data_IF_930133601661
#
_entry.id   IF_930133601661
#
_cell.length_a   1.000
_cell.length_b   1.000
_cell.length_c   1.000
_cell.angle_alpha   90.00
_cell.angle_beta   90.00
_cell.angle_gamma   90.00
#
_symmetry.space_group_name_H-M   'P 1'
#
loop_
_entity.id
_entity.type
_entity.pdbx_description
1 polymer ?
#
# COMPACT_ATOMS: atom_id res chain seq x y z
N UNK A 1 18.68 -14.20 -4.22
CA UNK A 1 17.82 -13.28 -4.13
C UNK A 1 16.78 -14.12 -5.52
N UNK A 2 16.98 -13.81 -6.99
CA UNK A 2 15.90 -14.64 -7.78
C UNK A 2 15.21 -15.97 -7.69
N UNK A 3 15.43 -16.43 -6.61
CA UNK A 3 14.69 -18.12 -6.03
C UNK A 3 13.51 -17.81 -4.91
N UNK A 4 14.21 -16.84 -4.06
CA UNK A 4 13.47 -16.18 -2.92
C UNK A 4 12.27 -15.31 -3.37
N UNK A 5 12.76 -14.65 -4.27
CA UNK A 5 11.77 -13.59 -4.86
C UNK A 5 10.32 -14.75 -5.81
N UNK A 6 11.24 -15.42 -6.61
CA UNK A 6 9.79 -16.11 -7.41
C UNK A 6 8.99 -16.93 -6.38
N UNK A 7 9.81 -17.74 -5.25
CA UNK A 7 8.54 -18.24 -3.64
C UNK A 7 7.68 -17.85 -3.59
N UNK A 8 7.97 -16.33 -2.86
CA UNK A 8 7.41 -15.06 -2.67
C UNK A 8 6.02 -14.75 -3.55
N UNK A 9 6.57 -14.87 -4.76
CA UNK A 9 5.49 -13.75 -6.03
C UNK A 9 4.55 -15.64 -6.09
N UNK A 10 4.64 -16.90 -6.20
CA UNK A 10 4.12 -18.09 -5.78
C UNK A 10 3.49 -18.07 -4.82
N UNK A 11 3.41 -17.60 -3.62
CA UNK A 11 2.63 -17.91 -2.45
C UNK A 11 1.66 -16.79 -2.41
N UNK A 12 2.29 -16.45 -3.13
CA UNK A 12 1.02 -14.75 -3.49
C UNK A 12 -0.28 -14.75 -3.95
N UNK A 13 0.42 -15.15 -5.09
CA UNK A 13 -0.73 -16.21 -6.36
C UNK A 13 -1.49 -16.95 -5.86
N UNK A 14 -0.62 -18.33 -5.36
CA UNK A 14 -1.73 -19.39 -4.83
C UNK A 14 -2.58 -18.93 -3.17
N UNK A 15 -2.43 -17.78 -2.52
CA UNK A 15 -3.29 -17.53 -1.71
C UNK A 15 -4.36 -16.47 -2.20
N UNK A 16 -4.07 -15.81 -3.41
CA UNK A 16 -5.00 -15.08 -4.12
C UNK A 16 -5.82 -15.66 -4.83
N UNK A 17 -5.57 -17.42 -5.66
CA UNK A 17 -6.09 -17.98 -6.59
C UNK A 17 -7.14 -18.76 -4.64
N UNK A 18 -6.75 -19.59 -4.10
CA UNK A 18 -7.05 -20.23 -3.02
C UNK A 18 -8.19 -18.96 -2.52
N UNK A 19 -8.30 -17.71 -2.19
CA UNK A 19 -9.25 -17.06 -1.52
C UNK A 19 -10.24 -16.95 -2.74
N UNK A 20 -10.17 -16.70 -3.99
CA UNK A 20 -10.93 -16.53 -5.34
C UNK A 20 -11.62 -18.08 -5.41
N UNK A 21 -11.01 -19.30 -5.23
CA UNK A 21 -11.62 -20.39 -5.22
C UNK A 21 -12.51 -20.64 -4.29
N UNK A 22 -12.47 -20.12 -2.88
CA UNK A 22 -13.42 -20.29 -1.86
C UNK A 22 -14.45 -19.81 -1.57
N UNK A 23 -14.44 -18.46 -2.47
CA UNK A 23 -15.52 -17.66 -2.65
C UNK A 23 -15.97 -18.26 -3.46
N UNK A 24 -16.30 -18.86 -4.73
CA UNK A 24 -16.73 -19.18 -5.84
C UNK A 24 -17.41 -20.61 -5.45
N UNK A 25 -16.78 -21.44 -4.83
CA UNK A 25 -17.14 -22.88 -4.27
C UNK A 25 -18.25 -22.86 -3.08
N UNK A 26 -18.19 -21.31 -2.32
CA UNK A 26 -19.64 -21.75 -1.56
C UNK A 26 -20.61 -21.71 -2.65
N UNK A 27 -20.75 -22.27 -3.80
CA UNK A 27 -21.88 -22.54 -4.31
C UNK A 27 -21.98 -23.17 -5.28
N UNK A 28 -20.70 -24.28 -5.20
CA UNK A 28 -20.90 -25.40 -5.73
C UNK A 28 -19.29 -26.40 -5.44
N UNK A 29 -19.41 -27.05 -4.09
CA UNK A 29 -18.54 -28.17 -3.36
C UNK A 29 -17.82 -29.00 -3.94
N UNK A 30 -16.63 -28.53 -3.57
CA UNK A 30 -15.24 -29.42 -4.40
C UNK A 30 -14.40 -30.13 -3.13
N UNK A 31 -13.24 -30.75 -3.59
CA UNK A 31 -12.40 -31.91 -3.21
C UNK A 31 -11.81 -31.21 -1.56
N UNK A 32 -12.09 -31.68 -0.80
CA UNK A 32 -11.12 -31.30 0.48
C UNK A 32 -9.69 -31.29 0.71
N UNK A 33 -9.10 -32.63 0.07
CA UNK A 33 -7.60 -32.41 -0.15
C UNK A 33 -6.68 -31.54 -0.47
N UNK A 34 -7.62 -31.28 -1.88
CA UNK A 34 -6.82 -30.14 -1.96
C UNK A 34 -6.48 -28.53 -1.66
N UNK A 35 -8.22 -28.29 -0.86
CA UNK A 35 -8.22 -27.43 -0.14
C UNK A 35 -7.42 -27.54 1.30
N UNK A 36 -7.02 -28.58 1.97
CA UNK A 36 -6.40 -28.93 3.04
C UNK A 36 -4.92 -28.87 2.83
N UNK A 37 -4.56 -29.23 1.65
CA UNK A 37 -3.23 -28.53 1.07
C UNK A 37 -2.48 -27.09 1.06
N UNK A 38 -3.92 -26.76 0.81
CA UNK A 38 -3.58 -25.01 0.46
C UNK A 38 -4.10 -24.03 1.95
N UNK A 39 -5.07 -24.63 2.71
CA UNK A 39 -5.55 -23.96 3.70
C UNK A 39 -4.72 -23.37 4.71
N UNK A 40 -3.31 -24.22 4.55
CA UNK A 40 -2.52 -24.04 5.54
C UNK A 40 -1.62 -22.37 5.48
N UNK A 41 -1.98 -21.99 4.34
CA UNK A 41 -1.71 -20.29 4.11
C UNK A 41 -2.54 -19.95 5.01
N UNK A 42 -2.09 -19.32 6.51
CA UNK A 42 -2.81 -17.80 6.58
C UNK A 42 -2.39 -16.45 6.05
N UNK A 43 -3.48 -15.92 6.25
CA UNK A 43 -3.19 -14.51 5.84
C UNK A 43 -2.59 -13.67 6.11
N UNK A 44 -2.35 -13.97 7.70
CA UNK A 44 -0.96 -13.45 8.31
C UNK A 44 0.32 -13.68 7.53
N UNK A 45 0.56 -14.67 7.37
CA UNK A 45 2.00 -15.19 6.75
C UNK A 45 1.80 -14.54 5.65
N UNK A 46 0.79 -14.35 4.42
CA UNK A 46 0.81 -13.47 3.41
C UNK A 46 1.38 -12.13 3.76
N UNK A 47 0.62 -11.55 4.85
CA UNK A 47 1.13 -10.24 5.41
C UNK A 47 2.72 -9.87 5.45
N UNK A 48 2.82 -10.97 5.99
CA UNK A 48 4.59 -10.98 6.86
C UNK A 48 5.27 -10.89 5.34
N UNK A 49 4.81 -11.36 4.37
CA UNK A 49 5.23 -11.40 3.14
C UNK A 49 5.47 -10.51 2.52
N UNK A 50 3.99 -9.69 2.22
CA UNK A 50 4.17 -8.41 1.71
C UNK A 50 5.20 -7.08 2.83
N UNK A 51 5.13 -7.31 3.95
CA UNK A 51 5.76 -6.66 4.71
C UNK A 51 7.73 -6.59 5.00
N UNK A 52 7.67 -7.80 3.97
CA UNK A 52 9.42 -8.06 3.96
C UNK A 52 10.03 -7.47 3.18
N UNK A 53 11.52 -7.05 4.02
CA UNK A 53 12.41 -6.08 3.07
C UNK A 53 12.71 -6.70 1.84
N UNK A 54 12.27 -8.32 1.36
CA UNK A 54 12.60 -8.83 0.50
C UNK A 54 11.67 -8.69 -0.66
N UNK A 55 10.26 -8.20 -0.43
CA UNK A 55 9.65 -7.68 -1.43
C UNK A 55 10.30 -6.52 -2.13
N UNK A 56 10.69 -6.35 -3.72
CA UNK A 56 11.10 -5.50 -3.95
C UNK A 56 10.24 -5.59 -5.35
N UNK A 57 8.80 -4.91 -5.31
CA UNK A 57 8.30 -5.38 -6.72
C UNK A 57 8.76 -4.76 -7.90
N UNK A 58 9.78 -3.97 -7.86
CA UNK A 58 10.48 -3.29 -9.16
C UNK A 58 11.28 -3.87 -9.91
N UNK A 59 11.69 -5.32 -8.88
CA UNK A 59 12.67 -6.40 -9.43
C UNK A 59 11.71 -7.52 -10.38
N UNK A 60 10.10 -7.50 -10.42
CA UNK A 60 9.13 -8.29 -10.91
C UNK A 60 8.71 -8.06 -12.05
N UNK A 61 8.46 -9.04 -12.91
CA UNK A 61 8.07 -8.74 -14.17
C UNK A 61 6.68 -8.08 -14.25
N UNK A 62 6.19 -7.09 -14.87
CA UNK A 62 5.58 -5.85 -15.05
C UNK A 62 3.55 -6.87 -14.99
N UNK A 63 3.77 -7.29 -15.47
CA UNK A 63 2.25 -8.99 -15.46
C UNK A 63 1.89 -9.28 -14.12
N UNK A 64 3.59 -9.75 -13.26
CA UNK A 64 3.51 -10.37 -11.75
C UNK A 64 3.51 -9.04 -10.68
N UNK A 65 3.64 -8.06 -11.37
CA UNK A 65 3.41 -6.75 -10.51
C UNK A 65 1.92 -6.26 -10.03
N UNK A 66 1.60 -6.85 -11.27
CA UNK A 66 -0.60 -5.89 -11.34
C UNK A 66 -0.89 -7.36 -10.48
N UNK A 67 -0.83 -8.47 -10.58
CA UNK A 67 -1.02 -9.99 -9.90
C UNK A 67 -1.21 -9.35 -8.40
N UNK A 68 -0.11 -9.61 -8.01
CA UNK A 68 0.18 -9.05 -6.49
C UNK A 68 -0.08 -7.97 -6.13
N UNK A 69 -0.25 -6.66 -6.76
CA UNK A 69 -0.76 -5.55 -6.42
C UNK A 69 -2.56 -5.50 -6.09
N UNK A 70 -3.07 -6.44 -6.86
CA UNK A 70 -4.38 -6.61 -7.49
C UNK A 70 -5.03 -7.56 -5.96
N UNK A 71 -3.76 -8.53 -5.09
CA UNK A 71 -3.95 -9.51 -4.11
C UNK A 71 -3.98 -8.56 -3.15
N UNK A 72 -2.72 -7.18 -2.75
CA UNK A 72 -2.69 -6.96 -1.92
C UNK A 72 -4.14 -5.81 -1.84
N UNK A 73 -4.49 -5.30 -3.15
CA UNK A 73 -5.55 -4.02 -2.90
C UNK A 73 -7.12 -5.24 -2.38
N UNK A 74 -7.55 -6.28 -3.06
CA UNK A 74 -7.91 -7.08 -2.53
C UNK A 74 -8.40 -7.89 -1.43
N UNK A 75 -7.28 -7.79 -0.44
CA UNK A 75 -7.09 -8.46 0.80
C UNK A 75 -6.55 -7.13 1.92
N UNK A 76 -7.11 -6.02 1.59
CA UNK A 76 -6.01 -5.08 2.29
C UNK A 76 -5.11 -5.57 3.29
N UNK A 77 -3.80 -6.11 2.83
CA UNK A 77 -2.60 -6.68 3.24
C UNK A 77 -2.00 -5.87 3.74
N UNK A 78 -1.88 -4.16 3.48
CA UNK A 78 -0.50 -3.23 3.83
C UNK A 78 -1.66 -2.60 5.22
N UNK A 79 -1.25 -2.30 6.38
CA UNK A 79 -1.26 -2.00 7.77
C UNK A 79 -0.90 -0.22 7.69
N UNK A 80 -1.14 0.19 8.17
CA UNK A 80 -0.76 1.45 8.76
C UNK A 80 0.82 1.30 9.45
N UNK A 81 1.41 0.76 9.94
CA UNK A 81 2.30 0.46 10.48
C UNK A 81 4.03 0.09 9.15
N UNK A 82 3.02 -0.50 8.65
CA UNK A 82 4.24 -0.99 7.05
C UNK A 82 4.02 -0.12 5.95
N UNK A 83 3.02 1.08 5.85
CA UNK A 83 2.69 1.67 4.99
C UNK A 83 4.05 2.36 4.60
N UNK A 84 4.90 2.83 5.49
CA UNK A 84 6.11 4.08 4.51
C UNK A 84 7.05 3.12 3.82
N UNK A 85 7.48 1.63 4.05
CA UNK A 85 7.97 0.98 3.81
C UNK A 85 7.37 0.36 1.86
N UNK A 86 6.01 0.05 2.58
CA UNK A 86 5.23 -0.15 0.96
C UNK A 86 5.92 1.10 0.08
N UNK A 87 5.29 2.14 0.96
CA UNK A 87 5.36 3.46 -0.02
C UNK A 87 6.65 3.78 -0.78
N UNK A 88 7.76 3.21 -0.29
CA UNK A 88 8.94 3.35 -0.85
C UNK A 88 9.44 1.90 -1.70
N UNK A 89 8.96 0.67 -1.44
CA UNK A 89 9.14 -0.37 -2.74
C UNK A 89 7.99 0.11 -4.03
N UNK A 90 7.04 1.08 -3.50
CA UNK A 90 6.52 1.27 -4.85
C UNK A 90 6.69 2.64 -5.62
N UNK A 91 7.97 3.16 -5.59
CA UNK A 91 8.78 4.43 -5.77
C UNK A 91 9.10 4.07 -7.14
N UNK A 92 9.84 2.96 -7.69
CA UNK A 92 10.11 2.49 -8.93
C UNK A 92 9.17 1.76 -10.09
N UNK A 93 8.04 1.59 -9.53
CA UNK A 93 6.29 1.13 -10.26
C UNK A 93 6.67 2.10 -11.40
N UNK A 94 6.07 1.59 -12.62
CA UNK A 94 5.93 1.78 -13.86
C UNK A 94 4.19 1.82 -13.98
N UNK A 95 3.49 2.63 -15.28
CA UNK A 95 2.65 1.49 -16.08
C UNK A 95 1.21 1.75 -14.99
N UNK A 96 0.48 0.27 -15.21
CA UNK A 96 -0.85 -0.27 -14.67
C UNK A 96 -0.18 -0.47 -13.10
N UNK A 97 0.75 -1.14 -12.84
CA UNK A 97 1.29 -1.64 -11.57
C UNK A 97 1.74 -0.60 -11.15
N UNK A 98 2.23 0.60 -11.10
CA UNK A 98 1.56 2.68 -10.39
C UNK A 98 0.49 2.75 -10.22
N UNK A 99 -0.22 2.88 -11.13
CA UNK A 99 -1.33 3.28 -10.94
C UNK A 99 -2.19 2.50 -9.68
N UNK A 100 -2.10 0.96 -9.94
CA UNK A 100 -3.11 0.55 -8.37
C UNK A 100 -1.92 0.11 -7.68
N UNK A 101 -0.96 0.32 -7.26
CA UNK A 101 -0.12 0.82 -6.10
C UNK A 101 -0.27 1.74 -5.68
N UNK A 102 -0.38 3.18 -6.47
CA UNK A 102 -1.67 4.22 -5.74
C UNK A 102 -2.84 4.52 -5.32
N UNK A 103 -3.65 3.70 -6.04
CA UNK A 103 -5.04 3.29 -5.65
C UNK A 103 -4.87 2.90 -4.33
N UNK A 104 -4.04 1.54 -3.98
CA UNK A 104 -3.52 1.03 -2.73
C UNK A 104 -3.56 2.20 -1.44
N UNK A 105 -2.82 2.79 -1.88
CA UNK A 105 -1.87 3.79 -1.03
C UNK A 105 -3.16 4.92 -0.86
N UNK A 106 -4.08 5.19 -1.68
CA UNK A 106 -4.96 6.13 -1.40
C UNK A 106 -6.44 5.49 -0.72
N UNK A 107 -6.43 4.22 -1.19
CA UNK A 107 -7.65 3.82 -0.14
C UNK A 107 -7.20 3.56 1.35
N UNK A 108 -5.83 3.70 1.54
CA UNK A 108 -5.43 3.91 3.29
C UNK A 108 -5.44 5.28 3.87
N UNK A 109 -5.34 6.19 2.95
CA UNK A 109 -5.62 7.79 2.92
C UNK A 109 -7.59 7.66 3.37
N UNK A 110 -7.57 7.28 2.54
CA UNK A 110 -9.68 7.27 2.76
C UNK A 110 -10.10 6.34 4.02
N UNK A 111 -9.48 5.57 4.20
CA UNK A 111 -9.66 4.69 5.23
C UNK A 111 -9.71 5.77 6.52
N UNK A 112 -8.75 6.02 6.67
CA UNK A 112 -8.27 6.77 8.05
C UNK A 112 -7.29 7.86 7.64
N UNK A 113 -7.39 9.54 7.35
CA UNK A 113 -6.92 10.49 6.45
C UNK A 113 -5.58 10.67 7.98
N UNK A 114 -6.10 10.77 9.37
CA UNK A 114 -5.22 11.31 10.26
C UNK A 114 -4.40 10.05 10.66
N UNK A 115 -4.73 8.77 10.89
CA UNK A 115 -3.23 7.98 10.86
C UNK A 115 -2.32 7.60 10.07
N UNK A 116 -3.00 7.93 8.65
CA UNK A 116 -2.61 8.22 7.33
C UNK A 116 -0.96 9.12 6.84
N UNK A 117 -1.38 10.47 7.44
CA UNK A 117 -0.79 11.98 7.09
C UNK A 117 -0.06 11.12 8.40
N UNK A 118 -0.16 10.29 9.70
CA UNK A 118 0.90 10.62 10.67
C UNK A 118 1.88 9.43 10.16
N UNK A 119 1.74 8.52 9.08
CA UNK A 119 2.66 7.78 8.65
C UNK A 119 3.65 8.14 7.60
N UNK A 120 2.79 8.83 6.52
CA UNK A 120 3.67 9.52 5.56
C UNK A 120 4.89 10.62 6.17
N UNK A 121 4.85 11.59 7.53
CA UNK A 121 5.38 12.26 8.35
C UNK A 121 6.90 11.38 8.17
N UNK A 122 6.90 9.95 8.45
CA UNK A 122 7.91 9.16 8.39
C UNK A 122 9.25 9.42 7.06
N UNK A 123 8.27 9.82 6.09
CA UNK A 123 9.28 9.73 4.48
C UNK A 123 9.96 11.15 4.39
N UNK A 124 11.07 11.30 3.84
CA UNK A 124 11.45 12.11 3.30
C UNK A 124 10.60 13.73 3.10
N UNK A 125 10.91 14.47 2.72
CA UNK A 125 10.05 15.40 2.53
C UNK A 125 9.38 15.89 1.23
N UNK A 126 10.46 15.19 0.20
CA UNK A 126 9.98 15.28 -1.03
C UNK A 126 9.19 14.07 -1.68
N UNK A 127 9.21 12.73 -0.84
CA UNK A 127 8.79 11.84 -1.14
C UNK A 127 6.88 12.46 -0.69
N UNK A 128 6.50 12.57 0.75
CA UNK A 128 5.65 13.21 1.18
C UNK A 128 4.95 14.01 0.51
N UNK A 129 5.84 15.16 -0.19
CA UNK A 129 5.29 16.06 -1.14
C UNK A 129 5.11 15.65 -2.60
N UNK A 130 5.63 14.76 -2.94
CA UNK A 130 5.14 14.23 -4.56
C UNK A 130 3.86 13.29 -4.27
N UNK A 131 3.84 12.31 -3.06
CA UNK A 131 2.82 11.84 -3.02
C UNK A 131 1.20 12.62 -2.88
N UNK A 132 1.45 13.57 -2.08
CA UNK A 132 0.28 14.30 -1.40
C UNK A 132 -0.11 15.02 -2.73
N UNK A 133 1.01 15.63 -3.66
CA UNK A 133 1.06 16.21 -4.90
C UNK A 133 0.01 14.55 -6.27
N UNK A 134 0.23 13.56 -6.15
CA UNK A 134 -0.29 12.67 -7.15
C UNK A 134 -1.69 12.65 -6.53
N UNK A 135 -2.32 12.67 -5.24
CA UNK A 135 -3.57 12.48 -4.32
C UNK A 135 -4.14 13.86 -5.00
N UNK A 136 -3.76 14.87 -4.92
CA UNK A 136 -4.50 16.07 -4.97
C UNK A 136 -4.63 16.50 -6.77
N UNK A 137 -3.74 15.62 -7.52
CA UNK A 137 -4.46 15.68 -9.12
C UNK A 137 -5.00 14.32 -9.69
N UNK A 138 -4.98 13.91 -8.59
CA UNK A 138 -5.52 12.07 -9.52
C UNK A 138 -7.26 11.78 -8.44
N UNK A 139 -7.56 12.11 -7.15
CA UNK A 139 -7.98 11.45 -6.47
C UNK A 139 -8.95 12.97 -5.52
N UNK A 140 -7.85 13.84 -5.21
CA UNK A 140 -9.05 14.68 -4.05
C UNK A 140 -8.46 16.28 -4.43
N UNK A 141 -9.43 16.82 -3.65
CA UNK A 141 -8.97 18.56 -4.24
C UNK A 141 -8.26 18.88 -2.97
N UNK A 142 -6.89 19.77 -3.49
CA UNK A 142 -6.14 20.53 -2.77
C UNK A 142 -6.58 20.62 -1.54
N UNK A 143 -7.45 21.24 -1.66
CA UNK A 143 -7.89 22.11 -0.38
C UNK A 143 -8.20 20.71 0.93
N UNK A 144 -8.74 19.44 0.44
CA UNK A 144 -9.01 18.42 1.68
C UNK A 144 -7.55 17.93 2.47
N UNK A 145 -6.63 18.01 1.38
CA UNK A 145 -5.46 17.18 1.64
C UNK A 145 -4.13 18.61 2.70
N UNK A 146 -4.39 19.39 2.53
CA UNK A 146 -4.43 20.95 2.55
C UNK A 146 -5.09 21.07 4.71
N UNK A 147 -6.32 20.66 4.76
CA UNK A 147 -6.94 20.91 5.87
C UNK A 147 -6.90 19.47 6.92
N UNK A 148 -6.31 18.64 6.01
CA UNK A 148 -5.54 17.12 6.72
C UNK A 148 -4.30 17.36 7.59
N UNK A 149 -3.38 18.66 6.65
CA UNK A 149 -2.09 18.67 7.01
C UNK A 149 -2.25 19.59 8.24
N UNK A 150 -3.31 20.67 8.39
CA UNK A 150 -3.56 21.76 9.20
C UNK A 150 -4.03 21.43 9.91
N UNK A 151 -5.00 20.21 10.31
CA UNK A 151 -5.23 19.59 11.65
C UNK A 151 -4.11 19.00 12.46
N UNK A 152 -3.20 18.17 11.31
CA UNK A 152 -2.10 17.76 11.89
C UNK A 152 -0.92 18.75 12.86
N UNK A 153 -1.16 20.14 12.64
CA UNK A 153 -0.28 21.26 13.03
C UNK A 153 -0.70 21.63 14.90
N UNK A 154 -2.03 21.51 14.89
CA UNK A 154 -2.86 21.16 16.12
C UNK A 154 -2.46 20.35 16.99
N UNK A 155 -2.01 19.41 16.61
CA UNK A 155 -1.62 18.39 17.56
C UNK A 155 -0.52 18.30 17.99
N UNK A 156 -0.53 18.36 19.45
CA UNK A 156 0.67 18.58 20.57
C UNK A 156 1.46 17.01 20.69
N UNK A 157 0.97 16.23 19.82
CA UNK A 157 2.25 15.18 20.27
C UNK A 157 2.90 14.90 18.80
N UNK A 158 2.44 16.25 17.93
CA UNK A 158 3.75 16.15 16.62
C UNK A 158 5.44 17.54 17.13
N UNK A 159 5.91 16.74 16.74
CA UNK A 159 7.24 17.24 16.96
C UNK A 159 7.48 18.88 16.05
N UNK A 160 8.53 19.64 16.44
CA UNK A 160 8.85 20.95 16.15
C UNK A 160 9.57 20.89 14.52
N UNK A 161 9.84 19.67 14.36
CA UNK A 161 10.39 19.00 13.41
C UNK A 161 9.47 18.93 11.94
N UNK A 162 8.64 17.71 12.30
CA UNK A 162 7.53 17.76 11.60
C UNK A 162 6.55 19.09 11.03
N UNK A 163 5.97 19.70 12.57
CA UNK A 163 5.59 20.93 11.79
C UNK A 163 5.73 21.46 10.97
N UNK A 164 7.40 21.84 10.64
CA UNK A 164 7.95 22.64 9.88
C UNK A 164 8.30 22.07 8.33
N UNK A 165 8.27 20.67 8.71
CA UNK A 165 7.93 19.80 7.41
C UNK A 165 6.50 20.18 6.53
N UNK A 166 5.44 19.80 7.53
CA UNK A 166 3.70 19.82 7.06
C UNK A 166 3.53 21.21 6.95
N UNK A 167 4.47 22.71 7.25
CA UNK A 167 4.47 23.79 6.83
C UNK A 167 4.58 24.17 5.14
N UNK A 168 6.02 23.66 5.08
CA UNK A 168 6.62 23.66 4.01
C UNK A 168 6.15 22.92 2.96
N UNK A 169 5.50 21.47 2.94
CA UNK A 169 4.26 20.69 2.34
C UNK A 169 3.04 21.76 2.10
N UNK A 170 2.39 21.94 2.87
CA UNK A 170 1.46 23.17 2.48
C UNK A 170 1.98 24.27 1.42
N UNK A 171 2.73 24.92 1.59
CA UNK A 171 3.40 25.69 1.30
C UNK A 171 3.92 25.35 -0.42
N UNK A 172 4.07 24.27 -0.69
CA UNK A 172 4.23 23.37 -2.01
C UNK A 172 3.25 23.35 -2.51
N UNK A 173 2.40 22.79 -2.08
CA UNK A 173 1.03 22.28 -2.37
C UNK A 173 0.10 23.77 -3.13
N UNK A 174 0.14 24.81 -1.91
CA UNK A 174 -0.36 26.14 -2.76
C UNK A 174 0.07 27.05 -3.64
N UNK A 175 1.07 26.42 -3.99
CA UNK A 175 1.80 27.08 -5.18
C UNK A 175 1.57 26.69 -6.47
N UNK A 176 1.69 25.48 -6.73
CA UNK A 176 1.16 24.58 -7.89
C UNK A 176 -0.42 24.77 -8.04
#
# INVERSE_FOLDING_TARGET
MKRIINLIVFILLAFGLLTVYKNIEKNNGLNIEAINKLSDIKLEDVKKIVKSENLDLSKIDEDKQESILSIIKGFDLIDFNSLNKFIEQGKNLTGSAKQLYTDIIYNKYKKNPDSFMKEILKLDSDDMTKLLKTFADKYLEKPKIVDDLEKLLKDDSISDSDKKKIQETIKQLKRD
#
